data_IF_289336222705
#
_entry.id   IF_289336222705
#
_cell.length_a   1.000
_cell.length_b   1.000
_cell.length_c   1.000
_cell.angle_alpha   90.00
_cell.angle_beta   90.00
_cell.angle_gamma   90.00
#
_symmetry.space_group_name_H-M   'P 1'
#
loop_
_entity.id
_entity.type
_entity.pdbx_description
1 polymer ?
#
# COMPACT_ATOMS: atom_id res chain seq x y z
N UNK A 1 4.01 8.07 7.95
CA UNK A 1 4.63 7.13 7.76
C UNK A 1 4.45 6.45 6.65
N UNK A 2 6.14 6.46 6.10
CA UNK A 2 6.38 6.11 4.56
C UNK A 2 6.13 4.62 4.15
N UNK A 3 5.08 4.63 2.92
CA UNK A 3 4.70 3.76 2.07
C UNK A 3 5.52 3.08 1.40
N UNK A 4 6.54 4.15 0.62
CA UNK A 4 6.91 3.77 -0.67
C UNK A 4 7.31 2.23 -1.62
N UNK A 5 7.87 1.69 -0.23
CA UNK A 5 8.35 0.55 -0.62
C UNK A 5 7.12 -0.53 -0.37
N UNK A 6 5.70 -0.21 -0.46
CA UNK A 6 4.61 -1.23 -0.20
C UNK A 6 4.64 -1.83 -1.93
N UNK A 7 4.83 -0.89 -2.55
CA UNK A 7 3.94 -1.46 -4.10
C UNK A 7 4.82 -2.53 -4.41
N UNK A 8 6.45 -2.56 -4.25
CA UNK A 8 6.86 -3.75 -4.27
C UNK A 8 6.84 -5.35 -3.93
N UNK A 9 6.04 -4.84 -2.74
CA UNK A 9 5.78 -5.86 -1.63
C UNK A 9 4.46 -6.73 -2.45
N UNK A 10 3.74 -6.09 -2.55
CA UNK A 10 2.22 -6.20 -3.77
C UNK A 10 2.82 -7.46 -4.36
N UNK A 11 2.42 -8.77 -4.66
CA UNK A 11 1.82 -9.64 -5.54
C UNK A 11 1.24 -9.29 -6.50
N UNK A 12 1.55 -9.71 -7.83
CA UNK A 12 1.06 -9.30 -9.29
C UNK A 12 -0.11 -11.08 -9.11
N UNK A 13 -1.11 -11.00 -9.74
CA UNK A 13 -1.90 -11.76 -10.29
C UNK A 13 -1.36 -12.81 -11.83
N UNK A 14 -1.17 -13.75 -11.48
CA UNK A 14 -0.35 -14.71 -12.65
C UNK A 14 -1.07 -14.15 -13.86
N UNK A 15 -2.80 -13.99 -13.75
CA UNK A 15 -3.42 -13.47 -15.18
C UNK A 15 -2.34 -12.10 -15.70
N UNK A 16 -2.56 -11.57 -14.91
CA UNK A 16 -1.73 -9.70 -15.09
C UNK A 16 -0.67 -9.57 -15.31
N UNK A 17 0.47 -10.62 -15.05
CA UNK A 17 1.68 -10.72 -15.15
C UNK A 17 2.22 -10.62 -16.62
N UNK A 18 1.20 -10.32 -17.30
CA UNK A 18 1.24 -10.61 -19.09
C UNK A 18 1.48 -9.35 -19.76
N UNK A 19 0.66 -8.33 -18.89
CA UNK A 19 0.10 -7.08 -18.75
C UNK A 19 1.16 -6.11 -18.65
N UNK A 20 2.53 -6.75 -17.65
CA UNK A 20 2.93 -5.63 -17.07
C UNK A 20 4.48 -6.19 -17.99
N UNK A 21 4.53 -6.89 -18.96
CA UNK A 21 5.81 -7.23 -19.70
C UNK A 21 6.73 -5.80 -19.70
N UNK A 22 8.16 -6.15 -19.60
CA UNK A 22 9.08 -5.43 -20.25
C UNK A 22 9.73 -5.80 -21.13
N UNK A 23 10.07 -5.66 -22.76
CA UNK A 23 10.89 -5.90 -23.52
C UNK A 23 12.14 -4.81 -23.31
N UNK A 24 13.39 -5.90 -23.55
CA UNK A 24 14.79 -4.98 -23.55
C UNK A 24 15.49 -5.95 -24.34
N UNK A 25 16.67 -5.71 -25.12
CA UNK A 25 17.75 -5.75 -25.50
C UNK A 25 17.82 -7.55 -25.40
N UNK A 26 17.69 -7.69 -24.17
CA UNK A 26 18.30 -9.19 -23.41
C UNK A 26 16.96 -10.50 -23.39
N UNK A 27 15.73 -9.86 -23.83
CA UNK A 27 14.49 -10.84 -23.57
C UNK A 27 13.30 -10.18 -23.13
N UNK A 28 12.60 -10.83 -22.82
CA UNK A 28 11.31 -9.87 -22.26
C UNK A 28 10.85 -10.77 -20.89
N UNK A 29 10.85 -10.00 -20.04
CA UNK A 29 10.65 -9.97 -18.48
C UNK A 29 9.21 -9.56 -18.04
N UNK A 30 8.87 -10.55 -16.98
CA UNK A 30 7.82 -10.07 -16.50
C UNK A 30 7.69 -10.00 -15.00
N UNK A 31 6.77 -8.86 -14.80
CA UNK A 31 6.97 -8.71 -13.48
C UNK A 31 6.11 -9.72 -12.46
N UNK A 32 7.08 -10.09 -11.00
CA UNK A 32 6.30 -10.58 -10.00
C UNK A 32 5.59 -10.30 -8.73
N UNK A 33 6.19 -8.75 -8.94
CA UNK A 33 5.71 -7.98 -7.62
C UNK A 33 5.05 -6.60 -8.83
N UNK A 34 4.30 -5.53 -8.10
CA UNK A 34 3.75 -4.28 -8.56
C UNK A 34 4.97 -3.78 -8.99
N UNK A 35 4.78 -3.17 -9.90
CA UNK A 35 5.96 -1.93 -10.42
C UNK A 35 5.08 -0.37 -10.67
N UNK A 36 5.70 0.68 -10.21
CA UNK A 36 6.40 1.63 -10.39
C UNK A 36 5.21 2.32 -11.75
N UNK A 37 4.67 3.28 -11.97
CA UNK A 37 3.93 4.08 -12.90
C UNK A 37 3.22 3.10 -13.31
N UNK A 38 2.11 1.89 -12.90
CA UNK A 38 0.90 1.68 -13.64
C UNK A 38 -0.39 2.34 -13.10
N UNK A 39 -1.14 2.68 -13.66
CA UNK A 39 -2.38 3.45 -14.01
C UNK A 39 -3.39 2.90 -12.44
N UNK A 40 -3.30 1.53 -12.07
CA UNK A 40 -3.89 1.23 -10.74
C UNK A 40 -3.57 1.22 -9.50
N UNK A 41 -2.19 1.13 -9.54
CA UNK A 41 -1.38 0.99 -8.54
C UNK A 41 -1.79 1.29 -7.44
N UNK A 42 -1.91 2.80 -7.01
CA UNK A 42 -2.33 3.44 -6.22
C UNK A 42 -3.78 3.01 -5.54
N UNK A 43 -4.89 2.95 -6.60
CA UNK A 43 -5.69 2.70 -6.54
C UNK A 43 -6.27 0.89 -5.84
N UNK A 44 -5.41 0.29 -6.02
CA UNK A 44 -5.30 -1.39 -5.51
C UNK A 44 -4.29 -0.93 -4.04
N UNK A 45 -3.45 -0.52 -4.10
CA UNK A 45 -2.54 -0.05 -2.95
C UNK A 45 -3.30 0.58 -1.49
N UNK A 46 -4.49 1.70 -2.01
CA UNK A 46 -4.93 1.82 -1.31
C UNK A 46 -6.41 1.04 -0.33
N UNK A 47 -6.84 0.30 -1.50
CA UNK A 47 -7.71 -1.06 -1.00
C UNK A 47 -7.24 -2.23 0.09
N UNK A 48 -6.18 -2.23 -0.43
CA UNK A 48 -4.83 -3.57 0.86
C UNK A 48 -5.09 -2.61 1.59
N UNK A 49 -4.36 -1.12 2.44
CA UNK A 49 -4.32 -0.68 3.26
C UNK A 49 -6.05 -0.49 4.25
N UNK A 50 -7.06 0.04 3.06
CA UNK A 50 -8.42 0.29 3.74
C UNK A 50 -8.53 -1.32 4.42
N UNK A 51 -8.39 -2.49 4.01
CA UNK A 51 -8.66 -3.51 4.11
C UNK A 51 -7.96 -4.36 5.75
N UNK A 52 -6.76 -4.11 5.76
CA UNK A 52 -5.61 -3.95 6.53
C UNK A 52 -5.81 -3.03 7.85
N UNK A 53 -6.17 -1.67 7.54
CA UNK A 53 -6.50 -1.05 8.62
C UNK A 53 -8.24 -0.69 9.18
N UNK A 54 -8.88 -1.71 8.68
CA UNK A 54 -10.13 -1.46 8.74
C UNK A 54 -11.21 -1.48 10.05
N UNK A 55 -10.28 -1.79 10.83
CA UNK A 55 -11.04 -1.76 12.78
C UNK A 55 -10.64 -0.37 12.90
N UNK A 56 -9.46 0.25 12.60
CA UNK A 56 -9.00 1.51 12.68
C UNK A 56 -9.34 2.73 12.74
N UNK A 57 -10.00 2.34 11.33
CA UNK A 57 -11.10 3.40 10.84
C UNK A 57 -12.30 3.35 10.96
N UNK A 58 -12.72 2.11 11.16
CA UNK A 58 -14.19 2.39 12.08
C UNK A 58 -13.97 3.33 13.32
N UNK A 59 -13.13 2.49 13.86
CA UNK A 59 -13.26 2.93 15.35
C UNK A 59 -12.71 4.27 15.47
N UNK A 60 -13.40 5.44 14.33
CA UNK A 60 -13.07 7.05 14.04
C UNK A 60 -11.62 7.59 14.22
N UNK A 61 -10.85 7.10 14.39
CA UNK A 61 -9.02 6.90 14.77
C UNK A 61 -8.50 7.15 13.74
N UNK A 62 -9.07 7.60 12.62
CA UNK A 62 -6.99 8.06 11.58
C UNK A 62 -7.76 7.74 9.87
N UNK A 63 -7.38 8.35 9.09
CA UNK A 63 -7.54 8.57 7.79
C UNK A 63 -5.78 7.68 6.78
N UNK A 64 -6.30 6.47 6.26
CA UNK A 64 -4.97 6.11 5.30
C UNK A 64 -5.01 6.82 4.04
N UNK A 65 -3.86 7.22 3.49
CA UNK A 65 -3.87 8.00 2.33
C UNK A 65 -2.91 7.30 1.76
N UNK A 66 -3.25 6.36 0.67
CA UNK A 66 -1.76 5.85 -0.60
C UNK A 66 -0.93 5.17 -0.02
N UNK A 67 0.21 6.39 0.14
CA UNK A 67 1.61 6.10 0.63
C UNK A 67 1.57 6.62 1.85
N UNK A 68 0.69 7.37 2.93
CA UNK A 68 1.23 8.34 4.11
C UNK A 68 0.00 7.08 4.35
N UNK A 69 0.61 6.67 5.99
CA UNK A 69 -0.39 6.87 7.31
C UNK A 69 -0.71 8.19 7.63
N UNK A 70 -1.46 8.77 7.82
CA UNK A 70 -2.27 9.92 9.04
C UNK A 70 -2.66 9.39 9.72
N UNK A 71 -1.95 9.77 11.22
CA UNK A 71 -2.52 9.44 12.31
C UNK A 71 -2.76 10.58 13.20
N UNK A 72 -3.35 10.85 13.90
CA UNK A 72 -4.26 12.12 14.30
C UNK A 72 -4.97 11.71 15.97
N UNK A 73 -4.70 11.74 16.85
CA UNK A 73 -5.32 11.92 18.22
C UNK A 73 -5.24 13.04 18.95
N UNK A 74 -6.31 13.59 20.06
CA UNK A 74 -6.57 14.37 20.45
C UNK A 74 -5.27 14.81 21.65
N UNK A 75 -5.15 13.72 22.30
CA UNK A 75 -3.44 13.36 23.27
C UNK A 75 -2.65 13.10 22.57
N UNK A 76 -1.52 13.46 23.57
CA UNK A 76 0.00 12.70 23.19
C UNK A 76 -0.18 11.44 23.84
N UNK A 77 -0.61 10.92 24.71
CA UNK A 77 -0.52 9.62 25.09
C UNK A 77 -1.68 8.56 24.37
N UNK A 78 -3.05 9.05 23.82
CA UNK A 78 -3.56 8.32 22.74
C UNK A 78 -2.79 8.35 21.63
N UNK A 79 -2.09 9.17 21.21
CA UNK A 79 -1.24 9.44 20.12
C UNK A 79 -0.05 7.97 19.93
N UNK A 80 0.50 7.89 20.88
CA UNK A 80 1.54 6.38 21.21
C UNK A 80 1.24 5.37 21.18
N UNK A 81 -0.34 5.10 22.43
CA UNK A 81 -0.54 3.80 22.39
C UNK A 81 -1.11 3.36 20.60
N UNK A 82 -1.79 4.61 20.14
CA UNK A 82 -2.28 4.39 18.60
C UNK A 82 -1.53 4.09 17.58
N UNK A 83 -0.03 4.39 17.85
CA UNK A 83 0.93 4.26 16.83
C UNK A 83 1.53 2.56 17.22
N UNK A 84 1.45 2.24 18.48
CA UNK A 84 2.13 1.10 18.85
C UNK A 84 1.07 0.07 18.45
N UNK A 85 -0.20 0.36 18.03
CA UNK A 85 -0.87 -0.58 17.51
C UNK A 85 -1.23 -1.41 16.39
N UNK A 86 -0.30 0.33 15.45
CA UNK A 86 -0.37 -0.04 13.74
C UNK A 86 1.05 -0.30 13.94
N UNK A 87 2.42 -0.36 14.05
CA UNK A 87 3.58 -0.73 13.82
C UNK A 87 3.71 -2.38 14.34
#
# INVERSE_FOLDING_TARGET
MDCMKGFHQNAVKRSSMKLLRIICHMGIYEYTRMPFGIKNAPAHFQRMMDTIFQEEILEGGRVVYIDDIIIYSETWEDHVQYIDRVL
#
